data_IF_420328577332
#
_entry.id   IF_420328577332
#
_cell.length_a   1.000
_cell.length_b   1.000
_cell.length_c   1.000
_cell.angle_alpha   90.00
_cell.angle_beta   90.00
_cell.angle_gamma   90.00
#
_symmetry.space_group_name_H-M   'P 1'
#
loop_
_entity.id
_entity.type
_entity.pdbx_description
1 polymer ?
#
# COMPACT_ATOMS: atom_id res chain seq x y z
N UNK A 1 39.35 -11.92 7.22
CA UNK A 1 37.74 -12.03 8.53
C UNK A 1 37.09 -12.46 7.58
N UNK A 2 36.57 -13.73 7.17
CA UNK A 2 35.36 -14.24 6.08
C UNK A 2 34.12 -14.35 6.79
N UNK A 3 33.43 -12.86 6.44
CA UNK A 3 31.94 -13.49 7.03
C UNK A 3 31.30 -14.42 6.72
N UNK A 4 30.98 -15.94 7.65
CA UNK A 4 30.51 -16.86 8.18
C UNK A 4 28.90 -16.41 7.69
N UNK A 5 28.19 -16.50 6.69
CA UNK A 5 26.51 -16.38 6.90
C UNK A 5 25.98 -17.47 7.50
N UNK A 6 25.38 -16.75 8.62
CA UNK A 6 24.04 -17.16 9.38
C UNK A 6 22.96 -17.54 8.66
N UNK A 7 22.61 -18.85 8.30
CA UNK A 7 20.80 -18.63 7.69
C UNK A 7 19.59 -18.20 8.17
N UNK A 8 18.46 -17.37 7.64
CA UNK A 8 17.64 -16.71 8.96
C UNK A 8 16.95 -18.09 9.42
N UNK A 9 16.12 -17.84 10.31
CA UNK A 9 15.17 -19.40 10.97
C UNK A 9 14.39 -19.31 9.90
N UNK A 10 14.29 -20.35 10.01
CA UNK A 10 12.39 -20.99 9.20
C UNK A 10 11.14 -20.20 9.77
N UNK A 11 10.52 -19.76 9.39
CA UNK A 11 9.24 -18.87 9.94
C UNK A 11 8.02 -20.60 10.62
N UNK A 12 7.87 -20.31 11.75
CA UNK A 12 6.91 -21.52 12.17
C UNK A 12 5.84 -21.76 11.30
N UNK A 13 5.42 -22.65 11.02
CA UNK A 13 4.33 -23.54 10.32
C UNK A 13 2.89 -22.97 10.56
N UNK A 14 2.42 -21.97 10.35
CA UNK A 14 1.01 -21.47 10.47
C UNK A 14 -0.09 -22.41 10.03
N UNK A 15 -1.10 -22.79 10.54
CA UNK A 15 -2.62 -23.22 9.65
C UNK A 15 -3.41 -22.41 9.18
N UNK A 16 -3.56 -21.79 7.99
CA UNK A 16 -4.42 -21.11 7.79
C UNK A 16 -5.81 -21.38 8.33
N UNK A 17 -6.31 -22.12 8.71
CA UNK A 17 -7.88 -23.02 8.64
C UNK A 17 -7.73 -22.03 10.37
N UNK A 18 -6.95 -22.46 11.54
CA UNK A 18 -6.98 -22.09 12.67
C UNK A 18 -6.70 -20.39 12.88
N UNK A 19 -6.29 -19.73 11.99
CA UNK A 19 -5.91 -18.53 11.83
C UNK A 19 -7.21 -17.81 11.51
N UNK A 20 -7.96 -18.10 10.76
CA UNK A 20 -9.51 -17.24 10.04
C UNK A 20 -10.17 -18.18 10.75
N UNK A 21 -10.28 -19.07 11.83
CA UNK A 21 -11.26 -19.72 13.01
C UNK A 21 -11.16 -18.60 14.28
N UNK A 22 -9.84 -18.03 14.59
CA UNK A 22 -9.57 -17.45 15.78
C UNK A 22 -9.88 -15.81 15.03
N UNK A 23 -9.73 -15.42 13.89
CA UNK A 23 -10.29 -13.90 13.55
C UNK A 23 -12.03 -13.85 13.58
N UNK A 24 -12.23 -14.71 13.23
CA UNK A 24 -14.13 -14.92 13.26
C UNK A 24 -14.27 -14.86 14.50
N UNK A 25 -13.73 -15.52 15.62
CA UNK A 25 -14.45 -15.68 16.48
C UNK A 25 -14.15 -14.27 17.39
N UNK A 26 -13.28 -13.31 17.42
CA UNK A 26 -12.77 -12.03 17.73
C UNK A 26 -13.68 -11.23 17.18
N UNK A 27 -14.21 -10.96 15.95
CA UNK A 27 -14.95 -10.31 15.21
C UNK A 27 -16.30 -10.76 15.61
N UNK A 28 -17.27 -11.97 15.61
CA UNK A 28 -18.53 -12.56 15.78
C UNK A 28 -18.50 -12.76 17.46
N UNK A 29 -17.83 -13.11 18.10
CA UNK A 29 -17.69 -13.43 19.42
C UNK A 29 -17.41 -11.83 20.85
N UNK A 30 -16.90 -10.88 19.85
CA UNK A 30 -15.83 -10.17 20.86
C UNK A 30 -15.29 -10.82 22.09
N UNK A 31 -14.43 -12.04 21.95
CA UNK A 31 -13.43 -12.42 22.68
C UNK A 31 -12.29 -12.01 22.39
N UNK A 32 -11.49 -11.60 23.51
CA UNK A 32 -10.54 -10.29 23.54
C UNK A 32 -8.89 -11.58 22.67
N UNK A 33 -8.15 -10.68 21.72
CA UNK A 33 -7.64 -10.99 20.86
C UNK A 33 -6.32 -11.96 21.63
N UNK A 34 -6.16 -12.02 22.38
CA UNK A 34 -5.09 -13.10 23.66
C UNK A 34 -5.80 -14.05 23.75
N UNK A 35 -6.93 -14.35 24.39
CA UNK A 35 -7.38 -15.38 24.55
C UNK A 35 -7.79 -15.93 23.25
N UNK A 36 -8.06 -15.87 22.56
CA UNK A 36 -8.46 -16.07 21.39
C UNK A 36 -6.99 -16.74 20.85
N UNK A 37 -5.91 -16.15 20.41
CA UNK A 37 -4.81 -16.32 20.14
C UNK A 37 -4.38 -17.65 21.25
N UNK A 38 -4.50 -17.50 22.19
CA UNK A 38 -3.84 -18.63 23.32
C UNK A 38 -4.76 -19.92 22.73
N UNK A 39 -6.40 -19.74 22.93
CA UNK A 39 -7.14 -21.17 22.25
C UNK A 39 -6.63 -21.77 21.24
N UNK A 40 -6.11 -21.52 20.13
CA UNK A 40 -5.52 -21.63 18.84
C UNK A 40 -4.25 -22.10 18.63
N UNK A 41 -3.78 -21.52 20.11
CA UNK A 41 -1.61 -21.56 19.64
C UNK A 41 -1.19 -20.76 18.94
N UNK A 42 -1.85 -19.32 18.02
CA UNK A 42 -1.17 -18.08 17.89
C UNK A 42 -0.64 -17.46 18.53
N UNK A 43 0.73 -16.72 17.82
CA UNK A 43 0.86 -15.48 18.42
C UNK A 43 -0.32 -14.26 18.32
N UNK A 44 -0.19 -13.79 19.56
CA UNK A 44 -1.58 -12.65 19.56
C UNK A 44 -1.14 -11.61 18.69
N UNK A 45 0.30 -11.01 18.66
CA UNK A 45 0.18 -10.09 17.71
C UNK A 45 0.23 -10.36 16.09
N UNK A 46 0.56 -11.79 15.66
CA UNK A 46 -0.15 -12.18 14.45
C UNK A 46 -1.70 -11.97 14.73
N UNK A 47 -2.66 -12.33 15.37
CA UNK A 47 -3.53 -12.20 15.13
C UNK A 47 -4.20 -10.82 15.31
N UNK A 48 -3.61 -10.26 15.94
CA UNK A 48 -3.95 -8.81 16.07
C UNK A 48 -3.51 -7.38 14.56
N UNK A 49 -2.98 -8.27 13.44
CA UNK A 49 -2.50 -7.85 12.26
C UNK A 49 -3.69 -8.65 11.46
N UNK A 50 -4.06 -9.93 11.26
CA UNK A 50 -4.73 -10.31 10.22
C UNK A 50 -6.26 -9.84 10.76
N UNK A 51 -6.56 -9.15 12.14
CA UNK A 51 -7.87 -8.55 12.19
C UNK A 51 -8.03 -6.95 11.93
N UNK A 52 -6.50 -6.68 11.79
CA UNK A 52 -6.96 -5.07 11.64
C UNK A 52 -6.85 -5.56 9.74
N UNK A 53 -6.11 -6.23 8.99
CA UNK A 53 -6.74 -6.50 7.55
C UNK A 53 -7.79 -6.90 7.91
N UNK A 54 -8.51 -7.83 8.18
CA UNK A 54 -9.82 -8.48 7.84
C UNK A 54 -11.53 -6.97 8.22
N UNK A 55 -10.54 -5.67 9.06
CA UNK A 55 -11.36 -4.98 9.61
C UNK A 55 -11.22 -3.90 8.43
N UNK A 56 -10.28 -3.72 7.81
CA UNK A 56 -10.41 -2.70 6.49
C UNK A 56 -11.17 -3.09 5.40
N UNK A 57 -10.79 -4.51 5.30
CA UNK A 57 -11.77 -5.28 4.01
C UNK A 57 -13.34 -5.14 4.25
N UNK A 58 -13.66 -5.30 5.45
CA UNK A 58 -14.56 -5.09 5.98
C UNK A 58 -15.69 -3.57 5.68
N UNK A 59 -14.62 -2.50 5.96
CA UNK A 59 -15.05 -1.28 5.78
C UNK A 59 -15.16 -0.80 4.20
N UNK A 60 -14.33 -1.39 3.32
CA UNK A 60 -14.26 -1.10 1.68
C UNK A 60 -15.30 -1.54 1.64
N UNK A 61 -15.96 -2.85 2.02
CA UNK A 61 -16.94 -3.91 1.30
C UNK A 61 -18.56 -3.38 1.56
N UNK A 62 -18.92 -2.72 2.86
CA UNK A 62 -19.82 -2.24 3.19
C UNK A 62 -20.44 -0.77 2.11
N UNK A 63 -21.39 -1.23 1.37
CA UNK A 63 -22.63 -0.35 0.83
C UNK A 63 -22.17 0.78 1.44
N UNK A 64 -22.42 2.22 1.08
CA UNK A 64 -22.30 3.28 2.43
C UNK A 64 -23.97 3.36 2.31
N UNK A 65 -24.43 3.09 2.72
CA UNK A 65 -26.33 3.20 3.58
C UNK A 65 -25.86 4.25 4.17
N UNK A 66 -25.44 5.56 3.82
CA UNK A 66 -25.82 6.68 4.49
C UNK A 66 -26.74 7.42 3.55
N UNK A 67 -28.46 7.56 3.37
CA UNK A 67 -28.71 8.86 2.81
C UNK A 67 -28.69 9.89 3.76
N UNK A 68 -27.94 10.98 3.61
CA UNK A 68 -27.73 12.25 3.81
C UNK A 68 -27.13 12.85 2.35
N UNK A 69 -28.53 13.87 2.56
CA UNK A 69 -28.77 14.93 1.56
C UNK A 69 -27.85 16.53 1.62
N UNK A 70 -26.12 16.13 0.67
CA UNK A 70 -25.43 17.31 0.50
C UNK A 70 -24.12 17.13 -0.79
N UNK A 71 -24.69 17.67 -1.97
CA UNK A 71 -23.95 18.73 -2.62
C UNK A 71 -23.71 17.48 -3.57
N UNK A 72 -23.40 17.55 -4.99
CA UNK A 72 -22.46 16.92 -6.29
C UNK A 72 -21.64 17.49 -6.29
N UNK A 73 -20.28 17.46 -5.75
CA UNK A 73 -19.05 18.36 -5.51
C UNK A 73 -17.73 17.30 -5.42
N UNK A 74 -17.36 16.61 -6.13
CA UNK A 74 -16.35 16.05 -6.36
C UNK A 74 -15.97 14.17 -6.57
N UNK A 75 -15.10 13.82 -7.57
CA UNK A 75 -14.97 12.83 -7.46
C UNK A 75 -14.19 12.25 -6.40
N UNK A 76 -14.68 11.10 -5.87
CA UNK A 76 -14.60 10.49 -4.43
C UNK A 76 -12.56 10.37 -4.20
N UNK A 77 -12.22 10.63 -3.04
CA UNK A 77 -10.86 10.73 -2.79
C UNK A 77 -10.01 9.60 -3.60
N UNK A 78 -9.44 9.38 -4.75
CA UNK A 78 -8.62 7.97 -4.98
C UNK A 78 -7.65 7.65 -3.25
N UNK A 79 -7.53 6.34 -3.20
CA UNK A 79 -6.99 6.05 -2.11
C UNK A 79 -6.07 6.79 -1.32
N UNK A 80 -6.07 7.43 -0.54
CA UNK A 80 -4.49 8.07 0.39
C UNK A 80 -3.98 7.09 0.51
N UNK A 81 -3.32 6.76 -0.26
CA UNK A 81 -1.77 6.19 0.16
C UNK A 81 -1.26 7.15 1.10
N UNK A 82 -1.45 6.90 2.50
CA UNK A 82 -0.68 7.85 3.53
C UNK A 82 0.70 6.88 3.47
N UNK A 83 1.76 6.87 2.59
CA UNK A 83 2.94 6.09 2.80
C UNK A 83 3.95 7.34 3.78
N UNK A 84 5.03 6.79 4.52
CA UNK A 84 6.06 7.42 5.15
C UNK A 84 6.60 8.87 3.97
N UNK A 85 6.32 8.32 2.63
CA UNK A 85 7.21 8.90 1.50
C UNK A 85 6.15 10.24 1.02
N UNK A 86 4.83 10.38 1.27
CA UNK A 86 4.02 11.71 1.35
C UNK A 86 4.22 12.76 1.25
N UNK A 87 4.94 13.03 1.85
CA UNK A 87 5.56 14.54 2.57
C UNK A 87 6.89 14.80 1.49
N UNK A 88 7.28 13.98 1.06
CA UNK A 88 8.22 14.36 -0.06
C UNK A 88 8.42 14.02 -1.60
N UNK A 89 6.31 13.79 -1.68
CA UNK A 89 6.16 13.48 -3.37
C UNK A 89 6.51 14.35 -4.20
N UNK A 90 7.05 14.58 -5.26
CA UNK A 90 7.69 15.62 -6.37
C UNK A 90 6.35 15.53 -7.21
N UNK A 91 6.01 14.68 -7.76
CA UNK A 91 4.62 14.55 -8.91
C UNK A 91 3.68 13.91 -7.83
N UNK A 92 2.45 14.97 -8.61
CA UNK A 92 0.98 14.11 -8.34
C UNK A 92 0.62 12.76 -9.09
N UNK A 93 -0.20 12.47 -8.81
CA UNK A 93 -0.54 11.38 -9.45
C UNK A 93 -0.66 11.56 -11.21
N UNK A 94 -1.00 12.20 -11.77
CA UNK A 94 -1.63 12.72 -12.81
C UNK A 94 -0.13 12.78 -13.69
N UNK A 95 0.71 13.91 -13.20
CA UNK A 95 2.00 13.61 -13.78
C UNK A 95 2.68 13.08 -13.61
N UNK A 96 2.92 11.89 -12.40
CA UNK A 96 3.46 10.54 -12.54
C UNK A 96 3.19 9.70 -13.56
N UNK A 97 1.32 9.37 -14.12
CA UNK A 97 1.23 9.19 -15.10
C UNK A 97 1.69 9.25 -16.50
N UNK A 98 1.70 10.72 -16.66
CA UNK A 98 2.27 11.20 -18.01
C UNK A 98 4.06 11.24 -18.03
N UNK A 99 4.73 11.13 -17.02
CA UNK A 99 5.83 10.70 -17.19
C UNK A 99 6.29 8.55 -17.42
N UNK A 100 5.06 8.39 -16.95
CA UNK A 100 5.15 6.63 -17.11
C UNK A 100 4.68 6.60 -18.53
N UNK A 101 3.92 7.16 -19.24
CA UNK A 101 3.51 7.44 -20.42
C UNK A 101 4.98 7.61 -21.63
N UNK A 102 4.81 8.75 -21.28
CA UNK A 102 6.41 8.89 -21.71
C UNK A 102 7.94 8.27 -21.70
N UNK A 103 8.39 7.68 -20.36
CA UNK A 103 9.48 6.35 -20.21
C UNK A 103 8.68 5.36 -21.24
N UNK A 104 7.57 4.43 -21.15
CA UNK A 104 7.74 3.76 -21.66
C UNK A 104 7.32 3.66 -23.32
N UNK A 105 6.67 5.14 -23.97
CA UNK A 105 7.11 5.02 -25.39
C UNK A 105 8.29 5.44 -25.79
N UNK A 106 9.51 6.18 -25.15
CA UNK A 106 10.74 6.37 -25.46
C UNK A 106 11.39 4.58 -25.00
N UNK A 107 11.32 4.14 -24.52
CA UNK A 107 11.61 2.60 -23.52
C UNK A 107 11.68 1.44 -25.06
N UNK A 108 10.34 1.82 -25.72
CA UNK A 108 9.74 1.07 -27.09
C UNK A 108 10.44 1.13 -28.07
N UNK A 109 10.84 2.53 -28.30
CA UNK A 109 11.75 3.26 -29.39
C UNK A 109 13.18 3.00 -29.29
N UNK A 110 13.88 2.58 -28.27
CA UNK A 110 15.15 2.23 -27.64
C UNK A 110 15.63 0.75 -27.17
N UNK A 111 14.53 0.05 -27.41
CA UNK A 111 14.92 -1.25 -26.94
C UNK A 111 14.65 -1.59 -25.63
N UNK A 112 14.32 -0.71 -24.86
CA UNK A 112 14.63 -0.70 -23.20
C UNK A 112 15.70 0.61 -23.04
N UNK A 113 15.42 1.29 -21.47
CA UNK A 113 16.40 2.63 -20.92
C UNK A 113 16.93 1.60 -19.85
N UNK A 114 18.02 1.81 -19.39
CA UNK A 114 18.49 2.04 -18.57
C UNK A 114 18.43 2.79 -17.35
N UNK A 115 18.41 2.55 -16.37
CA UNK A 115 17.78 3.08 -14.89
C UNK A 115 18.53 4.21 -14.74
N UNK A 116 19.36 4.73 -15.22
CA UNK A 116 20.64 5.89 -14.85
C UNK A 116 20.17 7.30 -16.06
N UNK A 117 19.23 6.33 -17.31
CA UNK A 117 18.52 7.36 -17.94
C UNK A 117 17.21 7.91 -17.78
N UNK A 118 16.56 7.25 -17.20
CA UNK A 118 15.37 7.13 -16.69
C UNK A 118 15.26 7.90 -15.48
N UNK A 119 15.78 8.08 -14.57
CA UNK A 119 16.55 9.20 -13.36
C UNK A 119 16.89 10.40 -14.25
N UNK A 120 17.17 10.53 -15.04
CA UNK A 120 17.99 12.00 -15.51
C UNK A 120 16.59 12.59 -16.43
N UNK A 121 15.97 11.93 -17.22
CA UNK A 121 14.62 11.84 -17.85
C UNK A 121 13.54 12.57 -17.10
N UNK A 122 12.82 11.95 -15.68
CA UNK A 122 12.58 12.16 -14.45
C UNK A 122 12.82 13.69 -13.88
N UNK A 123 14.07 13.76 -13.75
CA UNK A 123 15.08 14.74 -13.38
C UNK A 123 14.59 16.13 -14.43
N UNK A 124 14.89 15.86 -15.30
CA UNK A 124 14.62 17.12 -16.61
C UNK A 124 13.36 17.38 -16.29
N UNK A 125 12.18 16.27 -16.36
CA UNK A 125 10.92 16.52 -16.54
C UNK A 125 10.16 17.17 -14.82
N UNK A 126 10.72 16.75 -13.99
CA UNK A 126 10.58 17.49 -12.27
C UNK A 126 10.82 19.33 -13.11
N UNK A 127 12.46 19.47 -13.99
CA UNK A 127 12.92 20.97 -13.74
C UNK A 127 11.80 21.57 -14.39
N UNK A 128 11.33 20.85 -15.59
CA UNK A 128 10.40 21.60 -16.86
C UNK A 128 8.98 21.81 -16.19
N UNK A 129 8.81 21.13 -15.27
CA UNK A 129 7.28 21.37 -14.21
C UNK A 129 7.87 22.50 -13.46
N UNK A 130 8.78 22.25 -12.69
CA UNK A 130 8.83 23.54 -11.79
C UNK A 130 8.56 25.05 -12.55
N UNK A 131 9.55 25.08 -13.48
CA UNK A 131 9.83 26.42 -14.40
C UNK A 131 8.37 26.75 -14.79
N UNK A 132 7.78 25.55 -15.35
CA UNK A 132 5.92 26.20 -15.92
C UNK A 132 5.11 26.72 -14.74
N UNK A 133 5.75 26.11 -13.42
CA UNK A 133 4.90 26.28 -12.23
C UNK A 133 5.47 27.76 -11.56
N UNK A 134 6.54 28.12 -11.94
CA UNK A 134 6.99 29.61 -11.49
C UNK A 134 6.70 30.71 -12.26
N UNK A 135 6.68 30.60 -13.37
CA UNK A 135 6.49 31.45 -15.16
C UNK A 135 5.02 32.17 -14.80
N UNK A 136 4.60 32.25 -13.77
CA UNK A 136 3.38 32.71 -13.98
C UNK A 136 3.26 33.74 -13.22
#
# INVERSE_FOLDING_TARGET
>A
MVRNYIKKKVGPEINERDVEEAVKLVLEKNVPIRQAAESFGLVHTMLFYRIKKAKALLKTNLPSEHTDIRVPSAPAPLLTFNSKYTSNQVFSAQEEKMLEEYIITCSAMNYGLTYKIIRALAFQYAEKLMSKKMGR
#
